data_IF_226454314598
#
_entry.id   IF_226454314598
#
_cell.length_a   1.000
_cell.length_b   1.000
_cell.length_c   1.000
_cell.angle_alpha   90.00
_cell.angle_beta   90.00
_cell.angle_gamma   90.00
#
_symmetry.space_group_name_H-M   'P 1'
#
loop_
_entity.id
_entity.type
_entity.pdbx_description
1 polymer ?
#
# COMPACT_ATOMS: atom_id res chain seq x y z
N UNK A 1 -30.96 6.61 4.67
CA UNK A 1 -29.45 7.35 4.67
C UNK A 1 -28.41 6.86 6.44
N UNK A 2 -28.00 5.90 5.32
CA UNK A 2 -26.95 4.82 6.75
C UNK A 2 -25.97 4.96 6.57
N UNK A 3 -25.12 6.01 7.62
CA UNK A 3 -23.94 6.40 7.53
C UNK A 3 -23.39 5.38 8.09
N UNK A 4 -23.09 4.75 7.32
CA UNK A 4 -21.83 3.46 7.21
C UNK A 4 -20.27 3.46 7.77
N UNK A 5 -20.59 3.33 9.03
CA UNK A 5 -19.55 2.99 10.24
C UNK A 5 -19.00 1.68 10.14
N UNK A 6 -17.74 1.97 10.22
CA UNK A 6 -16.85 0.30 10.83
C UNK A 6 -17.63 -0.26 11.84
N UNK A 7 -18.04 -1.71 12.11
CA UNK A 7 -18.40 -2.30 13.36
C UNK A 7 -17.22 -3.39 13.74
N UNK A 8 -17.29 -3.28 15.13
CA UNK A 8 -16.39 -4.26 15.90
C UNK A 8 -16.87 -4.66 17.29
N UNK A 9 -17.27 -6.00 16.99
CA UNK A 9 -17.97 -6.73 18.32
C UNK A 9 -16.40 -7.90 19.38
N UNK A 10 -16.65 -7.38 20.40
CA UNK A 10 -16.09 -7.89 21.24
C UNK A 10 -16.13 -9.15 22.64
N UNK A 11 -15.26 -10.01 22.47
CA UNK A 11 -15.56 -11.04 23.06
C UNK A 11 -14.96 -11.00 24.64
N UNK A 12 -14.99 -11.45 25.76
CA UNK A 12 -14.64 -11.80 27.11
C UNK A 12 -13.03 -12.45 26.95
N UNK A 13 -11.95 -12.06 28.21
CA UNK A 13 -10.73 -12.48 27.68
C UNK A 13 -10.74 -13.56 29.05
N UNK A 14 -9.38 -14.17 28.49
CA UNK A 14 -9.34 -15.52 29.85
C UNK A 14 -7.83 -15.70 30.31
N UNK A 15 -7.11 -14.34 29.98
CA UNK A 15 -5.46 -14.10 31.01
C UNK A 15 -5.50 -12.81 30.84
N UNK A 16 -4.48 -12.64 31.78
CA UNK A 16 -4.00 -11.08 32.14
C UNK A 16 -2.71 -10.81 30.83
N UNK A 17 -2.71 -9.68 30.20
CA UNK A 17 -1.85 -9.00 29.64
C UNK A 17 -0.94 -7.82 29.96
N UNK A 18 0.12 -7.70 29.31
CA UNK A 18 1.41 -6.56 29.62
C UNK A 18 0.94 -5.11 29.91
N UNK A 19 1.43 -4.48 31.14
CA UNK A 19 0.80 -2.85 31.10
C UNK A 19 1.34 -2.20 29.80
N UNK A 20 1.10 -2.08 28.70
CA UNK A 20 1.50 -0.98 27.75
C UNK A 20 -0.19 -0.56 27.50
N UNK A 21 -0.54 1.03 27.39
CA UNK A 21 -1.48 1.61 27.20
C UNK A 21 -1.44 1.76 25.42
N UNK A 22 -1.76 1.14 24.85
CA UNK A 22 -3.80 1.07 25.03
C UNK A 22 -4.09 1.60 23.51
N UNK A 23 -4.03 2.67 23.20
CA UNK A 23 -4.50 3.15 22.18
C UNK A 23 -4.15 2.31 20.36
N UNK A 24 -2.79 1.74 20.65
CA UNK A 24 -2.58 1.12 19.64
C UNK A 24 -3.34 -0.13 18.88
N UNK A 25 -4.41 -0.53 19.18
CA UNK A 25 -5.00 -1.33 18.82
C UNK A 25 -6.63 -0.40 17.81
N UNK A 26 -7.28 -0.29 18.71
CA UNK A 26 -8.47 0.28 18.42
C UNK A 26 -8.67 1.00 17.05
N UNK A 27 -7.76 1.48 16.28
CA UNK A 27 -8.13 2.20 14.91
C UNK A 27 -7.12 1.02 14.33
N UNK A 28 -6.39 0.13 14.38
CA UNK A 28 -5.50 -1.19 13.95
C UNK A 28 -6.59 -1.93 12.92
N UNK A 29 -8.05 -2.19 13.29
CA UNK A 29 -8.55 -2.86 13.29
C UNK A 29 -10.10 -3.17 13.03
N UNK A 30 -11.07 -1.41 12.63
CA UNK A 30 -11.97 -1.21 11.52
C UNK A 30 -11.33 -1.16 10.20
N UNK A 31 -10.75 -2.31 10.35
CA UNK A 31 -10.17 -2.34 8.87
C UNK A 31 -11.21 -3.54 7.56
N UNK A 32 -11.43 -3.49 6.62
CA UNK A 32 -11.92 -4.12 5.94
C UNK A 32 -11.12 -5.09 5.35
N UNK A 33 -11.73 -6.15 5.94
CA UNK A 33 -11.08 -7.62 5.12
C UNK A 33 -9.96 -8.66 5.31
N UNK A 34 -8.93 -8.42 6.17
CA UNK A 34 -7.79 -9.01 6.73
C UNK A 34 -7.82 -9.42 7.88
N UNK A 35 -8.25 -10.74 8.51
CA UNK A 35 -7.69 -11.18 9.55
C UNK A 35 -8.25 -11.11 11.28
N UNK A 36 -9.02 -12.16 11.27
CA UNK A 36 -10.25 -11.65 12.49
C UNK A 36 -9.30 -12.86 13.83
N UNK A 37 -8.65 -13.68 13.61
CA UNK A 37 -8.15 -15.00 13.75
C UNK A 37 -6.88 -14.26 15.20
N UNK A 38 -5.81 -13.30 14.22
CA UNK A 38 -4.97 -12.58 15.06
C UNK A 38 -5.64 -11.93 15.93
N UNK A 39 -7.04 -10.73 15.75
CA UNK A 39 -7.15 -10.37 16.96
C UNK A 39 -7.98 -10.93 18.38
N UNK A 40 -8.67 -11.90 17.89
CA UNK A 40 -8.84 -12.73 18.75
C UNK A 40 -8.42 -13.15 20.09
N UNK A 41 -6.66 -13.34 19.61
CA UNK A 41 -5.83 -13.56 20.16
C UNK A 41 -5.63 -12.79 21.84
N UNK A 42 -6.04 -11.63 21.58
CA UNK A 42 -6.04 -10.04 22.30
C UNK A 42 -6.42 -9.71 23.12
N UNK A 43 -7.93 -9.98 23.43
CA UNK A 43 -9.14 -9.44 23.52
C UNK A 43 -9.10 -8.67 24.49
N UNK A 44 -8.56 -7.12 24.54
CA UNK A 44 -9.06 -6.06 25.05
C UNK A 44 -10.07 -5.95 26.17
N UNK A 45 -10.16 -5.28 27.34
CA UNK A 45 -11.71 -4.78 28.16
C UNK A 45 -12.20 -2.86 27.45
N UNK A 46 -12.80 -2.53 26.86
CA UNK A 46 -13.46 -1.26 26.38
C UNK A 46 -13.23 -0.58 27.10
N UNK A 47 -13.82 -0.42 28.54
CA UNK A 47 -13.20 0.21 29.75
C UNK A 47 -11.99 0.63 29.92
N UNK A 48 -11.05 -0.28 29.70
CA UNK A 48 -9.00 -0.66 29.79
C UNK A 48 -8.93 0.84 28.42
N UNK A 49 -9.10 0.32 27.64
CA UNK A 49 -8.47 0.98 26.14
C UNK A 49 -9.33 2.69 26.65
N UNK A 50 -10.38 2.82 27.25
CA UNK A 50 -10.89 4.22 27.35
C UNK A 50 -9.85 4.94 28.16
N UNK A 51 -9.78 4.60 28.87
CA UNK A 51 -8.85 4.43 30.60
C UNK A 51 -7.61 5.46 29.53
N UNK A 52 -6.97 4.59 28.87
CA UNK A 52 -5.76 4.77 28.51
C UNK A 52 -5.85 5.90 27.15
N UNK A 53 -6.88 5.97 26.41
CA UNK A 53 -7.40 6.89 25.43
C UNK A 53 -7.46 8.24 25.77
N UNK A 54 -7.71 8.24 27.03
CA UNK A 54 -7.81 9.76 28.10
C UNK A 54 -6.69 10.11 28.36
N UNK A 55 -5.59 9.57 27.98
CA UNK A 55 -3.88 9.72 28.60
C UNK A 55 -3.14 9.93 27.58
N UNK A 56 -3.62 10.18 26.32
CA UNK A 56 -3.08 10.80 24.81
C UNK A 56 -3.67 11.54 24.14
N UNK A 57 -3.08 12.53 23.17
CA UNK A 57 -3.89 13.38 22.51
C UNK A 57 -4.70 13.16 21.74
N UNK A 58 -5.40 11.89 21.17
CA UNK A 58 -6.42 11.31 20.46
C UNK A 58 -7.67 11.32 21.30
N UNK A 59 -7.79 11.49 22.25
CA UNK A 59 -8.71 11.50 23.09
C UNK A 59 -9.97 11.61 22.59
N UNK A 60 -9.43 12.92 21.84
CA UNK A 60 -10.91 14.35 21.64
C UNK A 60 -11.46 13.78 20.04
N UNK A 61 -10.79 12.97 19.58
CA UNK A 61 -10.88 12.26 18.39
C UNK A 61 -11.81 11.33 18.27
N UNK A 62 -12.00 10.29 19.52
CA UNK A 62 -12.33 9.02 19.63
C UNK A 62 -13.38 8.88 20.45
N UNK A 63 -14.45 8.52 19.96
CA UNK A 63 -16.20 8.33 20.43
C UNK A 63 -16.30 6.72 20.94
N UNK A 64 -16.62 7.06 21.83
CA UNK A 64 -17.10 5.36 22.97
C UNK A 64 -18.48 5.66 22.28
N UNK A 65 -19.23 4.47 21.37
CA UNK A 65 -20.95 4.41 21.36
C UNK A 65 -21.07 2.84 21.57
N UNK A 66 -21.40 1.99 22.59
CA UNK A 66 -22.09 1.31 23.28
C UNK A 66 -21.07 0.09 23.51
N UNK A 67 -20.81 -0.97 22.59
CA UNK A 67 -19.33 -1.82 23.07
C UNK A 67 -18.43 -1.18 21.91
N UNK A 68 -18.42 -0.31 21.17
CA UNK A 68 -17.27 0.25 20.22
C UNK A 68 -16.58 1.47 20.64
N UNK A 69 -15.56 1.75 19.97
CA UNK A 69 -14.96 2.99 19.33
C UNK A 69 -14.82 3.60 18.37
N UNK A 70 -15.25 4.61 18.02
CA UNK A 70 -15.37 5.53 16.79
C UNK A 70 -14.53 6.52 16.25
N UNK A 71 -13.54 6.44 15.22
CA UNK A 71 -12.84 7.51 14.90
C UNK A 71 -13.87 8.79 14.72
N UNK A 72 -13.82 9.74 14.73
CA UNK A 72 -14.51 11.08 15.21
C UNK A 72 -13.60 12.27 14.20
N UNK A 73 -12.50 12.39 14.40
CA UNK A 73 -11.66 12.75 13.48
C UNK A 73 -12.14 13.20 11.92
N UNK A 74 -11.38 14.41 11.44
CA UNK A 74 -11.53 14.59 9.92
C UNK A 74 -11.14 13.68 9.45
N UNK A 75 -10.83 12.75 8.23
CA UNK A 75 -9.70 11.67 8.00
C UNK A 75 -10.51 11.11 6.25
N UNK A 76 -9.49 11.38 5.48
CA UNK A 76 -10.33 11.04 4.46
C UNK A 76 -9.47 9.34 3.67
N UNK A 77 -9.12 8.63 4.79
CA UNK A 77 -9.02 7.16 4.60
C UNK A 77 -9.84 6.84 4.33
N UNK A 78 -10.66 6.63 4.76
CA UNK A 78 -12.10 5.83 4.25
C UNK A 78 -12.84 6.47 3.13
N UNK A 79 -12.85 7.42 2.95
CA UNK A 79 -12.59 8.88 1.52
C UNK A 79 -11.87 7.82 -0.09
N UNK A 80 -10.60 7.64 0.82
CA UNK A 80 -9.55 7.11 -0.28
C UNK A 80 -10.04 5.68 -0.63
N UNK A 81 -10.55 4.79 0.56
CA UNK A 81 -10.33 3.14 0.42
C UNK A 81 -11.87 3.36 -0.45
N UNK A 82 -12.89 3.89 0.10
CA UNK A 82 -14.31 3.48 -0.56
C UNK A 82 -13.88 4.30 -2.10
N UNK A 83 -13.17 4.95 -2.50
CA UNK A 83 -12.62 5.37 -3.94
C UNK A 83 -11.85 4.16 -4.55
N UNK A 84 -11.49 3.55 -4.19
CA UNK A 84 -10.59 2.39 -4.42
C UNK A 84 -11.42 1.06 -4.49
N UNK A 85 -12.40 1.14 -3.29
CA UNK A 85 -13.61 0.04 -3.82
C UNK A 85 -14.39 0.42 -4.55
N UNK A 86 -14.62 1.55 -5.60
CA UNK A 86 -15.27 1.99 -6.37
C UNK A 86 -14.75 1.82 -7.76
N UNK A 87 -13.10 1.42 -7.94
CA UNK A 87 -12.14 1.77 -8.97
C UNK A 87 -12.38 3.52 -9.45
N UNK A 88 -12.40 4.52 -8.81
CA UNK A 88 -12.24 5.48 -8.81
C UNK A 88 -10.90 6.38 -8.83
N UNK A 89 -9.86 5.72 -9.58
CA UNK A 89 -8.65 6.40 -9.51
C UNK A 89 -8.30 7.92 -9.22
N UNK A 90 -8.92 8.53 -10.06
CA UNK A 90 -8.87 10.09 -10.22
C UNK A 90 -9.16 10.62 -9.13
N UNK A 91 -10.23 10.28 -8.25
CA UNK A 91 -10.91 10.28 -6.57
C UNK A 91 -9.97 10.27 -5.85
N UNK A 92 -9.62 8.67 -6.10
CA UNK A 92 -8.58 8.25 -4.96
C UNK A 92 -7.13 8.47 -5.18
N UNK A 93 -6.62 9.42 -6.44
CA UNK A 93 -5.43 10.19 -7.01
C UNK A 93 -5.09 11.98 -6.32
N UNK A 94 -6.24 12.54 -6.31
CA UNK A 94 -6.54 13.45 -5.64
C UNK A 94 -6.88 13.58 -3.78
N UNK A 95 -6.93 12.19 -3.29
CA UNK A 95 -7.26 12.32 -1.97
C UNK A 95 -5.89 12.05 -1.67
N UNK A 96 -5.17 11.14 -2.03
CA UNK A 96 -3.63 10.82 -1.26
C UNK A 96 -3.14 12.30 -0.99
N UNK A 97 -3.23 13.47 -0.84
CA UNK A 97 -2.69 14.61 -0.91
C UNK A 97 -2.62 14.77 0.82
N UNK A 98 -4.31 14.41 1.23
CA UNK A 98 -4.00 14.51 2.86
C UNK A 98 -3.96 13.20 3.71
N UNK A 99 -3.56 12.60 3.25
CA UNK A 99 -2.79 10.77 4.04
C UNK A 99 -1.51 10.47 4.17
N UNK A 100 -1.08 11.49 3.97
CA UNK A 100 0.53 10.70 3.81
C UNK A 100 1.53 12.29 4.65
N UNK A 101 1.46 13.63 4.25
CA UNK A 101 2.84 14.49 4.49
C UNK A 101 2.19 14.71 6.39
N UNK A 102 2.63 13.94 6.79
CA UNK A 102 2.94 14.67 8.46
C UNK A 102 2.95 13.37 9.41
N UNK A 103 2.38 12.31 9.62
CA UNK A 103 2.40 11.38 10.94
C UNK A 103 3.31 10.68 10.65
N UNK A 104 4.43 11.40 11.97
CA UNK A 104 5.29 10.47 12.35
C UNK A 104 5.05 10.38 13.57
N UNK A 105 5.27 8.93 14.45
CA UNK A 105 5.27 8.97 15.45
C UNK A 105 6.49 8.73 16.18
N UNK A 106 6.91 9.46 17.40
CA UNK A 106 8.13 8.77 18.69
C UNK A 106 7.96 7.66 19.37
N UNK A 107 6.47 6.38 19.01
CA UNK A 107 6.65 5.32 19.15
C UNK A 107 7.12 4.18 17.88
N UNK A 108 7.78 3.38 17.95
CA UNK A 108 8.58 2.96 17.32
C UNK A 108 7.38 1.85 16.73
N UNK A 109 6.60 1.48 17.40
CA UNK A 109 5.90 0.33 16.69
C UNK A 109 4.85 1.11 15.72
N UNK A 110 4.22 2.13 16.50
CA UNK A 110 3.17 3.25 15.51
C UNK A 110 3.69 3.61 14.26
N UNK A 111 5.53 3.74 14.57
CA UNK A 111 5.93 4.47 13.09
C UNK A 111 6.05 3.07 11.61
N UNK A 112 6.39 2.61 12.47
CA UNK A 112 6.18 0.88 12.00
C UNK A 112 5.01 0.17 11.28
N UNK A 113 3.87 0.89 11.98
CA UNK A 113 2.17 0.39 10.88
C UNK A 113 2.18 1.65 10.26
N UNK A 114 2.62 3.28 10.98
CA UNK A 114 1.95 4.39 10.03
C UNK A 114 2.92 4.07 8.40
N UNK A 115 4.44 3.57 8.35
CA UNK A 115 5.07 2.68 7.22
C UNK A 115 4.16 1.86 6.54
N UNK A 116 3.67 0.52 7.11
CA UNK A 116 2.82 -0.33 6.11
C UNK A 116 1.99 0.44 5.73
N UNK A 117 1.15 1.71 6.13
CA UNK A 117 -0.18 1.62 5.76
C UNK A 117 0.47 2.83 4.11
N UNK A 118 1.19 3.25 4.57
CA UNK A 118 1.95 4.22 3.31
C UNK A 118 1.90 3.53 2.19
N UNK A 119 2.71 2.08 2.54
CA UNK A 119 2.82 1.39 1.21
C UNK A 119 1.88 0.43 0.57
N UNK A 120 0.63 0.37 2.17
CA UNK A 120 -1.07 -0.50 1.12
C UNK A 120 -1.36 0.60 0.39
N UNK A 121 -0.98 2.13 0.55
CA UNK A 121 -2.07 2.73 0.00
C UNK A 121 -1.73 3.23 -1.63
N UNK A 122 0.35 2.75 -1.26
CA UNK A 122 1.04 3.14 -2.42
C UNK A 122 0.98 2.19 -3.27
N UNK A 123 0.47 0.56 -3.00
CA UNK A 123 0.19 -0.79 -3.67
C UNK A 123 -1.02 -0.25 -3.86
N UNK A 124 -2.53 0.08 -3.63
CA UNK A 124 -3.42 0.18 -4.08
C UNK A 124 -3.32 1.28 -5.47
N UNK A 125 -3.01 2.45 -4.98
CA UNK A 125 -3.14 3.23 -5.78
C UNK A 125 -2.18 3.09 -7.05
N UNK A 126 -1.26 2.16 -7.17
CA UNK A 126 -0.29 1.43 -8.38
C UNK A 126 -1.09 0.32 -8.63
N UNK A 127 -1.98 -0.48 -8.38
CA UNK A 127 -2.63 -1.42 -8.72
C UNK A 127 -4.34 -0.63 -9.62
N UNK A 128 -4.97 0.30 -8.99
CA UNK A 128 -5.71 0.75 -9.88
C UNK A 128 -5.16 1.68 -10.91
N UNK A 129 -3.89 2.18 -11.19
CA UNK A 129 -3.11 3.36 -12.12
C UNK A 129 -3.30 2.00 -13.73
N UNK A 130 -3.62 0.56 -13.07
CA UNK A 130 -3.60 -0.57 -14.27
C UNK A 130 -5.26 -0.02 -14.68
N UNK A 131 -6.45 0.19 -14.57
CA UNK A 131 -7.31 0.54 -14.69
C UNK A 131 -6.93 2.32 -16.30
N UNK A 132 -6.03 2.59 -16.05
CA UNK A 132 -6.28 3.65 -17.24
C UNK A 132 -5.34 3.39 -18.50
N UNK A 133 -5.34 4.46 -19.30
CA UNK A 133 -3.97 4.45 -20.45
C UNK A 133 -3.14 4.77 -19.69
N UNK A 134 -1.70 4.21 -20.10
CA UNK A 134 -0.31 4.73 -19.41
C UNK A 134 -0.43 6.26 -19.96
N UNK A 135 -0.58 6.91 -20.94
CA UNK A 135 -0.91 8.14 -21.49
C UNK A 135 -1.55 9.21 -20.25
N UNK A 136 -2.47 8.95 -19.83
CA UNK A 136 -3.09 9.39 -18.66
C UNK A 136 -2.50 9.49 -17.43
N UNK A 137 -1.64 7.94 -16.87
CA UNK A 137 -0.95 8.40 -16.16
C UNK A 137 -0.11 9.09 -15.87
N UNK A 138 0.99 9.15 -17.19
CA UNK A 138 2.15 10.10 -17.62
C UNK A 138 1.58 11.18 -17.37
N UNK A 139 0.16 12.25 -17.90
CA UNK A 139 -0.08 12.75 -18.04
C UNK A 139 -0.36 13.38 -16.32
N UNK A 140 -0.80 13.20 -15.31
CA UNK A 140 -1.01 13.10 -14.10
C UNK A 140 0.38 13.06 -13.31
N UNK A 141 1.16 12.37 -14.19
CA UNK A 141 2.65 11.79 -13.14
C UNK A 141 3.55 13.34 -13.67
N UNK A 142 3.40 13.70 -14.48
CA UNK A 142 4.23 14.84 -15.49
C UNK A 142 3.54 16.26 -14.51
N UNK A 143 2.00 16.12 -14.21
CA UNK A 143 1.75 17.19 -13.41
C UNK A 143 1.88 17.61 -12.26
N UNK A 144 2.36 16.43 -11.52
CA UNK A 144 2.31 16.24 -9.97
C UNK A 144 3.91 16.29 -9.83
N UNK A 145 4.58 16.23 -10.84
CA UNK A 145 6.73 16.12 -10.89
C UNK A 145 6.32 17.74 -11.35
N UNK A 146 6.07 18.92 -11.65
CA UNK A 146 6.03 19.74 -12.36
C UNK A 146 6.13 20.69 -10.86
N UNK A 147 5.15 20.45 -9.78
CA UNK A 147 4.97 21.40 -8.60
C UNK A 147 4.67 20.39 -7.24
N UNK A 148 5.53 19.06 -6.89
CA UNK A 148 5.45 18.41 -6.34
C UNK A 148 4.86 18.87 -4.89
N UNK A 149 3.68 18.97 -4.27
CA UNK A 149 3.29 19.41 -2.86
C UNK A 149 4.09 18.69 -1.74
N UNK A 150 4.78 17.20 -1.95
CA UNK A 150 5.92 16.79 -1.06
C UNK A 150 6.73 15.82 -1.58
N UNK A 151 7.27 15.60 -0.63
CA UNK A 151 8.10 13.63 -1.28
C UNK A 151 7.62 12.59 -1.53
N UNK A 152 6.34 12.41 -0.82
CA UNK A 152 5.40 11.22 -1.07
C UNK A 152 4.59 11.35 -1.94
N UNK A 153 4.55 12.04 -2.58
CA UNK A 153 3.31 12.75 -3.91
C UNK A 153 4.51 12.91 -5.07
N UNK A 154 5.76 13.40 -5.01
CA UNK A 154 6.73 13.02 -6.03
C UNK A 154 7.21 11.85 -5.81
N UNK A 155 7.46 10.76 -5.12
CA UNK A 155 8.10 9.73 -5.20
C UNK A 155 6.76 8.87 -5.72
N UNK A 156 5.76 8.83 -5.09
CA UNK A 156 4.31 8.08 -5.93
C UNK A 156 4.35 8.42 -7.51
N UNK A 157 4.28 9.54 -7.87
CA UNK A 157 4.13 10.31 -9.28
C UNK A 157 5.10 9.41 -9.96
N UNK A 158 6.42 9.14 -9.29
CA UNK A 158 7.66 8.88 -10.06
C UNK A 158 7.05 6.98 -10.42
N UNK A 159 7.32 6.31 -9.54
CA UNK A 159 6.25 5.16 -9.37
C UNK A 159 5.27 5.05 -10.54
N UNK A 160 4.36 5.69 -10.92
CA UNK A 160 3.25 5.64 -11.09
C UNK A 160 3.59 5.72 -12.65
N UNK A 161 5.08 6.47 -13.00
CA UNK A 161 5.09 7.62 -14.22
C UNK A 161 6.14 6.16 -15.17
N UNK A 162 7.01 5.41 -13.83
CA UNK A 162 7.55 4.19 -14.25
C UNK A 162 7.02 2.87 -14.95
N UNK A 163 5.81 2.62 -14.29
CA UNK A 163 4.90 1.63 -14.58
C UNK A 163 4.25 2.17 -15.68
N UNK A 164 3.38 3.13 -15.93
CA UNK A 164 3.43 3.60 -17.31
C UNK A 164 4.21 3.43 -18.52
N UNK A 165 5.65 3.78 -18.56
CA UNK A 165 6.25 3.78 -19.36
C UNK A 165 6.82 2.52 -19.61
N UNK A 166 6.65 1.21 -18.76
CA UNK A 166 6.98 -0.16 -18.64
C UNK A 166 5.37 -1.23 -19.45
N UNK A 167 4.83 -0.22 -19.49
CA UNK A 167 3.69 -1.01 -20.11
C UNK A 167 3.51 0.09 -21.70
N UNK A 168 4.20 0.73 -22.10
CA UNK A 168 4.35 1.24 -23.37
C UNK A 168 5.52 0.50 -23.92
N UNK A 169 6.01 -0.41 -23.55
CA UNK A 169 7.55 -1.09 -23.83
C UNK A 169 8.78 -0.01 -23.59
N UNK A 170 8.79 1.33 -22.78
CA UNK A 170 9.86 2.31 -22.94
C UNK A 170 10.78 1.48 -21.65
N UNK A 171 11.28 0.40 -21.27
CA UNK A 171 11.84 0.27 -20.34
C UNK A 171 12.77 0.68 -19.65
N UNK A 172 14.09 1.18 -20.39
CA UNK A 172 14.85 1.64 -20.31
C UNK A 172 14.52 3.23 -19.50
N UNK A 173 13.83 3.81 -20.02
CA UNK A 173 12.97 4.90 -19.44
C UNK A 173 12.27 4.99 -18.00
N UNK A 174 11.81 3.81 -18.38
CA UNK A 174 11.34 2.89 -16.63
C UNK A 174 12.35 3.26 -15.30
N UNK A 175 13.47 2.57 -15.77
CA UNK A 175 14.67 2.22 -15.25
C UNK A 175 15.39 3.45 -14.55
N UNK A 176 15.25 4.52 -15.42
CA UNK A 176 15.79 5.95 -14.85
C UNK A 176 14.46 6.83 -14.03
N UNK A 177 13.84 6.65 -14.40
CA UNK A 177 12.34 7.48 -13.49
C UNK A 177 12.43 6.44 -12.19
N UNK A 178 12.48 5.08 -12.18
CA UNK A 178 12.13 3.92 -10.76
C UNK A 178 13.91 4.18 -10.40
N UNK A 179 15.06 5.03 -11.22
CA UNK A 179 16.18 4.83 -10.42
C UNK A 179 15.99 6.50 -9.33
N UNK A 180 15.43 7.52 -9.99
CA UNK A 180 15.04 8.96 -9.19
C UNK A 180 14.61 8.53 -7.86
N UNK A 181 13.63 7.68 -8.44
CA UNK A 181 12.50 6.96 -7.18
C UNK A 181 13.16 6.60 -6.25
N UNK A 182 13.92 5.77 -6.59
CA UNK A 182 14.58 5.19 -5.31
C UNK A 182 15.62 6.37 -4.38
N UNK A 183 16.73 6.91 -5.16
CA UNK A 183 17.30 8.13 -4.74
C UNK A 183 16.82 9.08 -3.55
N UNK A 184 15.13 9.41 -4.66
CA UNK A 184 14.58 10.03 -3.22
C UNK A 184 13.72 9.33 -1.94
N UNK A 185 13.91 8.54 -1.55
CA UNK A 185 13.69 7.32 -0.84
C UNK A 185 14.59 6.96 0.12
N UNK A 186 15.76 7.08 -0.61
CA UNK A 186 16.66 7.56 0.08
C UNK A 186 17.57 8.18 0.56
N UNK A 187 17.41 9.87 -0.13
CA UNK A 187 17.84 11.08 1.06
C UNK A 187 16.76 11.05 2.08
N UNK A 188 15.92 10.38 1.77
CA UNK A 188 14.79 10.20 3.13
C UNK A 188 15.30 10.17 4.18
N UNK A 189 15.95 9.14 4.22
CA UNK A 189 16.74 8.03 5.33
C UNK A 189 15.82 6.74 5.94
N UNK A 190 15.15 6.84 5.13
CA UNK A 190 14.49 5.47 4.64
C UNK A 190 15.38 4.47 3.96
N UNK A 191 15.02 3.18 3.95
CA UNK A 191 15.21 2.39 3.23
C UNK A 191 14.08 1.68 2.08
N UNK A 192 14.73 1.72 0.94
CA UNK A 192 13.93 1.39 0.21
C UNK A 192 12.68 0.35 0.10
N UNK A 193 11.73 1.02 -0.46
CA UNK A 193 10.59 0.56 -0.55
C UNK A 193 10.42 -1.19 -1.18
N UNK A 194 9.39 -1.95 -1.05
CA UNK A 194 9.78 -3.69 -1.59
C UNK A 194 8.85 -3.32 -2.90
N UNK A 195 8.17 -2.02 -2.88
CA UNK A 195 7.20 -1.68 -3.99
C UNK A 195 8.34 -1.03 -5.29
N UNK A 196 8.81 -0.45 -4.69
CA UNK A 196 9.75 0.08 -5.61
C UNK A 196 10.79 -0.51 -6.47
N UNK A 197 11.32 -1.52 -5.56
CA UNK A 197 12.41 -2.62 -5.85
C UNK A 197 11.70 -2.90 -7.02
N UNK A 198 10.80 -4.03 -6.85
CA UNK A 198 9.79 -4.82 -7.49
C UNK A 198 9.30 -3.95 -8.90
N UNK A 199 9.26 -2.79 -8.73
CA UNK A 199 9.37 -1.91 -9.83
C UNK A 199 10.06 -1.92 -10.80
N UNK A 200 11.61 -1.42 -10.21
CA UNK A 200 12.73 -1.28 -10.80
C UNK A 200 13.20 -2.84 -11.26
N UNK A 201 12.80 -3.54 -10.88
CA UNK A 201 13.32 -5.15 -11.29
C UNK A 201 12.61 -5.80 -12.32
N UNK A 202 11.22 -5.10 -12.33
CA UNK A 202 10.61 -5.37 -13.60
C UNK A 202 11.27 -4.61 -15.10
N UNK A 203 11.72 -3.38 -15.07
CA UNK A 203 12.23 -2.40 -15.80
C UNK A 203 13.42 -2.66 -15.99
N UNK A 204 14.31 -3.30 -15.64
CA UNK A 204 15.40 -3.90 -15.45
C UNK A 204 15.51 -5.03 -16.54
N UNK A 205 14.31 -5.58 -15.99
CA UNK A 205 14.61 -7.39 -16.70
C UNK A 205 13.51 -7.19 -18.19
N UNK A 206 12.67 -6.18 -18.58
CA UNK A 206 12.45 -6.04 -19.72
C UNK A 206 13.42 -5.11 -20.76
N UNK A 207 14.31 -4.36 -19.27
CA UNK A 207 15.73 -3.85 -20.70
C UNK A 207 16.62 -4.80 -21.16
N UNK A 208 16.38 -6.58 -20.76
CA UNK A 208 17.50 -7.21 -20.66
C UNK A 208 18.74 -6.83 -19.98
N UNK A 209 18.25 -6.58 -18.86
CA UNK A 209 19.46 -6.79 -17.45
C UNK A 209 18.82 -7.82 -16.42
N UNK A 210 18.48 -8.72 -17.21
CA UNK A 210 18.09 -10.27 -16.04
C UNK A 210 19.02 -10.27 -15.04
N UNK A 211 20.06 -10.85 -14.99
CA UNK A 211 20.94 -10.74 -13.66
C UNK A 211 20.68 -9.51 -12.19
N UNK A 212 20.62 -8.73 -12.81
CA UNK A 212 20.46 -7.46 -12.23
C UNK A 212 18.62 -7.30 -11.40
N UNK A 213 18.23 -7.37 -12.46
CA UNK A 213 16.59 -7.93 -12.87
C UNK A 213 16.44 -8.74 -11.09
N UNK A 214 17.05 -10.01 -11.38
CA UNK A 214 16.95 -11.01 -10.55
C UNK A 214 17.09 -10.36 -8.87
N UNK A 215 18.42 -10.22 -9.05
CA UNK A 215 19.04 -9.01 -7.19
C UNK A 215 18.38 -8.30 -6.89
N UNK A 216 17.57 -7.23 -7.71
CA UNK A 216 16.65 -5.96 -7.43
C UNK A 216 15.16 -6.76 -7.07
N UNK A 217 14.77 -7.92 -7.79
CA UNK A 217 13.65 -8.83 -7.07
C UNK A 217 13.70 -9.73 -6.36
N UNK A 218 14.90 -9.96 -5.97
CA UNK A 218 15.01 -11.16 -4.69
C UNK A 218 15.35 -10.00 -3.23
N UNK A 219 15.85 -9.06 -3.42
CA UNK A 219 15.44 -7.64 -2.55
C UNK A 219 13.99 -7.27 -2.27
N UNK A 220 13.56 -6.86 -3.37
CA UNK A 220 12.50 -6.59 -3.38
C UNK A 220 11.36 -7.42 -2.67
N UNK A 221 11.37 -8.83 -2.58
CA UNK A 221 10.71 -9.93 -2.11
C UNK A 221 11.23 -10.13 -0.44
N UNK A 222 12.16 -9.54 -0.24
CA UNK A 222 12.43 -10.38 1.21
C UNK A 222 11.69 -8.43 2.49
N UNK A 223 11.64 -7.50 1.12
CA UNK A 223 10.72 -5.82 1.61
C UNK A 223 9.60 -6.17 1.62
N UNK A 224 8.92 -6.98 1.14
CA UNK A 224 7.40 -7.22 0.37
C UNK A 224 6.47 -7.28 1.89
N UNK A 225 6.02 -6.20 1.79
CA UNK A 225 5.12 -6.24 3.42
C UNK A 225 3.63 -6.38 2.72
N UNK A 226 3.11 -6.50 1.84
CA UNK A 226 1.73 -6.79 0.84
C UNK A 226 1.87 -8.02 -0.24
N UNK A 227 0.72 -8.15 -0.52
CA UNK A 227 0.58 -9.23 -1.49
C UNK A 227 0.80 -9.06 -2.90
N UNK A 228 0.35 -7.52 -3.04
CA UNK A 228 0.50 -6.80 -4.54
C UNK A 228 1.93 -6.94 -4.95
N UNK A 229 2.96 -6.38 -3.84
CA UNK A 229 4.09 -5.72 -3.74
C UNK A 229 5.23 -7.55 -3.69
N UNK A 230 4.80 -8.45 -2.82
CA UNK A 230 5.29 -9.93 -3.33
C UNK A 230 4.95 -10.34 -4.58
N UNK A 231 3.75 -10.54 -4.96
CA UNK A 231 3.52 -10.48 -6.31
C UNK A 231 3.96 -9.98 -7.40
N UNK A 232 4.55 -8.36 -7.19
CA UNK A 232 5.00 -7.94 -8.43
C UNK A 232 6.64 -8.52 -8.84
N UNK A 233 7.36 -9.04 -6.91
CA UNK A 233 8.67 -8.69 -7.14
C UNK A 233 9.09 -10.69 -7.78
N UNK A 234 7.68 -11.50 -7.17
CA UNK A 234 7.74 -12.80 -7.91
C UNK A 234 7.89 -12.84 -9.28
N UNK A 235 6.97 -11.98 -10.17
CA UNK A 235 6.41 -11.44 -11.69
C UNK A 235 8.31 -11.06 -12.10
N UNK A 236 8.46 -10.34 -10.91
CA UNK A 236 10.32 -10.02 -11.88
C UNK A 236 11.03 -10.67 -11.71
N UNK A 237 10.91 -11.64 -10.79
CA UNK A 237 12.05 -12.86 -10.90
C UNK A 237 11.66 -14.14 -12.17
N UNK A 238 10.43 -14.06 -12.39
CA UNK A 238 9.63 -14.44 -13.55
C UNK A 238 10.31 -14.41 -14.72
N UNK A 239 10.23 -12.98 -15.12
CA UNK A 239 10.56 -12.15 -16.13
C UNK A 239 12.40 -12.58 -16.39
N UNK A 240 13.27 -12.14 -15.07
CA UNK A 240 14.30 -12.19 -14.94
C UNK A 240 14.84 -13.68 -15.41
N UNK A 241 14.08 -14.67 -14.83
CA UNK A 241 14.87 -16.55 -14.85
C UNK A 241 13.98 -17.25 -16.27
N UNK A 242 12.66 -16.75 -16.31
CA UNK A 242 11.85 -17.68 -17.00
C UNK A 242 11.35 -18.77 -16.47
N UNK A 243 11.48 -19.00 -14.94
CA UNK A 243 11.21 -20.20 -14.33
C UNK A 243 9.89 -19.94 -13.86
N UNK A 244 8.79 -20.88 -14.63
CA UNK A 244 7.61 -20.72 -14.30
C UNK A 244 6.89 -20.63 -12.65
N UNK A 245 7.50 -21.47 -11.75
CA UNK A 245 7.20 -21.79 -10.55
C UNK A 245 6.95 -20.17 -9.98
N UNK A 246 7.95 -19.09 -10.29
CA UNK A 246 7.67 -17.96 -9.62
C UNK A 246 6.64 -17.04 -10.50
N UNK A 247 6.12 -17.58 -11.73
CA UNK A 247 4.57 -17.02 -11.97
C UNK A 247 3.82 -17.44 -11.33
N UNK A 248 3.73 -18.56 -11.28
CA UNK A 248 2.81 -19.75 -10.10
C UNK A 248 2.46 -19.03 -8.76
N UNK A 249 3.62 -18.51 -8.37
CA UNK A 249 3.50 -18.16 -6.82
C UNK A 249 2.69 -16.37 -7.08
N UNK A 250 3.48 -15.59 -7.81
CA UNK A 250 2.83 -14.29 -8.52
C UNK A 250 1.46 -14.38 -8.52
N UNK A 251 0.54 -15.35 -9.33
CA UNK A 251 -0.66 -15.35 -9.23
C UNK A 251 -1.33 -15.99 -7.93
N UNK A 252 -0.97 -16.59 -7.39
CA UNK A 252 -1.55 -17.21 -6.41
C UNK A 252 -1.26 -16.09 -5.07
N UNK A 253 -0.18 -15.41 -4.96
CA UNK A 253 -0.16 -14.28 -4.15
C UNK A 253 -1.10 -13.52 -4.33
N UNK A 254 -1.69 -12.79 -5.88
CA UNK A 254 -2.59 -12.20 -6.57
C UNK A 254 -3.94 -12.52 -6.07
N UNK A 255 -4.09 -13.89 -6.08
CA UNK A 255 -5.23 -14.14 -6.06
C UNK A 255 -5.55 -14.24 -4.80
N UNK A 256 -5.20 -14.54 -3.38
CA UNK A 256 -4.86 -14.18 -2.13
C UNK A 256 -5.38 -12.88 -2.01
N UNK A 257 -4.92 -11.97 -2.29
CA UNK A 257 -5.24 -10.48 -2.23
C UNK A 257 -6.34 -10.02 -3.02
N UNK A 258 -7.00 -10.89 -3.99
CA UNK A 258 -8.16 -10.05 -4.73
C UNK A 258 -7.36 -9.50 -5.53
N UNK A 259 -6.33 -9.52 -6.67
CA UNK A 259 -5.80 -8.38 -7.21
C UNK A 259 -6.25 -8.22 -8.78
N UNK A 260 -7.88 -8.25 -8.80
CA UNK A 260 -8.29 -8.45 -10.43
C UNK A 260 -7.56 -8.15 -11.12
N UNK A 261 -7.11 -6.79 -11.81
CA UNK A 261 -6.66 -5.96 -12.81
C UNK A 261 -5.44 -6.55 -12.84
N UNK A 262 -4.54 -7.12 -11.76
CA UNK A 262 -2.86 -7.58 -11.75
C UNK A 262 -3.14 -9.13 -12.12
N UNK A 263 -3.99 -9.29 -11.80
CA UNK A 263 -3.85 -11.00 -12.20
C UNK A 263 -4.56 -11.02 -13.75
N UNK A 264 -5.24 -10.35 -14.29
CA UNK A 264 -5.35 -10.09 -15.58
C UNK A 264 -3.92 -9.52 -16.27
N UNK A 265 -3.58 -8.71 -15.60
CA UNK A 265 -2.13 -8.55 -16.20
C UNK A 265 -1.21 -9.83 -16.20
N UNK A 266 -1.27 -10.62 -15.13
CA UNK A 266 -0.24 -11.66 -15.30
C UNK A 266 -1.06 -12.98 -15.91
N UNK A 267 -2.12 -13.14 -16.54
CA UNK A 267 -2.73 -13.98 -17.12
C UNK A 267 -2.07 -13.83 -19.07
N UNK A 268 -1.74 -12.81 -19.40
CA UNK A 268 -1.63 -12.43 -20.69
C UNK A 268 -2.87 -12.54 -21.70
N UNK A 269 -3.75 -12.14 -21.01
CA UNK A 269 -5.48 -12.10 -21.65
C UNK A 269 -5.02 -11.11 -22.58
N UNK A 270 -5.77 -11.04 -24.02
CA UNK A 270 -5.47 -9.88 -24.80
C UNK A 270 -6.22 -7.91 -24.52
N UNK A 271 -6.68 -7.69 -23.31
CA UNK A 271 -7.07 -6.87 -23.17
C UNK A 271 -6.27 -5.56 -22.99
N UNK A 272 -4.55 -6.12 -23.01
CA UNK A 272 -3.49 -5.34 -22.92
C UNK A 272 -2.96 -4.53 -24.58
N UNK A 273 -3.51 -4.92 -25.61
CA UNK A 273 -3.05 -4.72 -26.74
C UNK A 273 -3.47 -4.19 -27.56
N UNK A 274 -4.83 -3.42 -27.29
CA UNK A 274 -5.98 -3.30 -27.63
C UNK A 274 -7.15 -1.73 -26.90
N UNK A 275 -6.42 -1.00 -26.26
CA UNK A 275 -6.35 0.29 -26.02
C UNK A 275 -5.13 0.70 -25.94
#
# INVERSE_FOLDING_TARGET
MDTGGLELNLLKPEKELPKSPGLELIALLARGKRDLQQIRAYGIPLARALEVLRQTPYDAFVEARGNRLVWVGESDLQEFWRRVGEEDFSGAWSLYGSLLPGFSSPLPAFQEWLEAERMNLASALHHLALTLPPEEIRFQSDAELGAPKDRERALMAMLLEGEALLRQGRAKEAVLVLGQALGLEEWGGGGFSGLSLALLAQAQAAWGKPSKARQTAEKALERAKDAYTRSRALYALYQATQKTPYLEQSRAEAGRANLRLWLEHLSGEPGWASL
#
